data_IF_161397077799
#
_entry.id   IF_161397077799
#
_cell.length_a   1.000
_cell.length_b   1.000
_cell.length_c   1.000
_cell.angle_alpha   90.00
_cell.angle_beta   90.00
_cell.angle_gamma   90.00
#
_symmetry.space_group_name_H-M   'P 1'
#
loop_
_entity.id
_entity.type
_entity.pdbx_description
1 polymer ?
#
# COMPACT_ATOMS: atom_id res chain seq x y z
N UNK A 1 -46.97 -4.86 -10.80
CA UNK A 1 -46.91 -3.79 -10.71
C UNK A 1 -46.26 -3.50 -9.67
N UNK A 2 -45.40 -2.23 -10.44
CA UNK A 2 -44.15 -1.46 -9.48
C UNK A 2 -43.01 -0.53 -10.19
N UNK A 3 -44.08 0.26 -11.53
CA UNK A 3 -43.35 1.36 -11.63
C UNK A 3 -43.34 2.80 -10.92
N UNK A 4 -42.30 2.56 -10.36
CA UNK A 4 -41.94 4.26 -9.77
C UNK A 4 -40.51 4.47 -10.77
N UNK A 5 -40.99 5.33 -11.43
CA UNK A 5 -40.24 6.59 -12.04
C UNK A 5 -38.67 6.73 -11.16
N UNK A 6 -37.98 5.69 -11.17
CA UNK A 6 -36.63 6.41 -10.82
C UNK A 6 -35.86 7.18 -12.05
N UNK A 7 -35.32 7.73 -12.29
CA UNK A 7 -34.36 8.48 -13.63
C UNK A 7 -33.41 7.68 -13.37
N UNK A 8 -32.62 6.28 -13.67
CA UNK A 8 -32.09 5.90 -13.28
C UNK A 8 -31.02 5.32 -14.24
N UNK A 9 -31.56 6.44 -15.38
CA UNK A 9 -30.10 6.27 -16.53
C UNK A 9 -29.81 7.99 -16.13
N UNK A 10 -29.87 9.00 -15.45
CA UNK A 10 -29.76 10.15 -15.16
C UNK A 10 -29.92 11.11 -15.99
N UNK A 11 -30.09 12.63 -15.69
CA UNK A 11 -31.04 13.16 -16.60
C UNK A 11 -29.76 14.02 -17.64
N UNK A 12 -29.56 13.98 -18.94
CA UNK A 12 -29.04 14.63 -19.61
C UNK A 12 -29.38 15.68 -19.71
N UNK A 13 -28.07 17.24 -19.61
CA UNK A 13 -28.34 18.69 -20.19
C UNK A 13 -28.40 18.85 -21.28
N UNK A 14 -29.56 19.17 -22.06
CA UNK A 14 -29.84 18.86 -23.61
C UNK A 14 -29.35 20.17 -23.87
N UNK A 15 -28.81 21.35 -22.71
CA UNK A 15 -28.81 22.95 -22.72
C UNK A 15 -26.89 22.75 -23.33
N UNK A 16 -26.32 23.57 -24.53
CA UNK A 16 -24.87 22.79 -24.24
C UNK A 16 -24.56 24.20 -22.93
N UNK A 17 -23.16 23.73 -22.57
CA UNK A 17 -22.56 24.50 -21.48
C UNK A 17 -21.89 25.46 -22.36
N UNK A 18 -21.74 26.52 -21.66
CA UNK A 18 -21.22 27.82 -21.98
C UNK A 18 -19.58 27.64 -22.27
N UNK A 19 -18.74 27.02 -21.70
CA UNK A 19 -17.44 26.04 -21.27
C UNK A 19 -17.47 24.75 -22.03
N UNK A 20 -17.61 24.48 -23.04
CA UNK A 20 -17.50 23.17 -24.05
C UNK A 20 -16.52 22.26 -22.83
N UNK A 21 -16.70 21.11 -22.37
CA UNK A 21 -16.17 20.01 -21.47
C UNK A 21 -16.01 19.69 -23.40
N UNK A 22 -14.71 18.94 -23.19
CA UNK A 22 -14.24 17.85 -24.69
C UNK A 22 -13.65 16.88 -24.01
N UNK A 23 -13.86 15.52 -24.74
CA UNK A 23 -13.08 14.33 -23.84
C UNK A 23 -11.65 14.47 -24.01
N UNK A 24 -10.47 14.79 -24.88
CA UNK A 24 -9.39 15.09 -24.35
C UNK A 24 -9.37 15.45 -22.52
N UNK A 25 -10.07 16.58 -23.15
CA UNK A 25 -10.30 17.48 -21.60
C UNK A 25 -10.35 16.32 -20.33
N UNK A 26 -11.50 15.65 -20.50
CA UNK A 26 -11.44 14.78 -19.65
C UNK A 26 -11.14 13.58 -19.57
N UNK A 27 -10.19 13.08 -20.35
CA UNK A 27 -9.19 12.18 -19.96
C UNK A 27 -7.99 12.64 -19.28
N UNK A 28 -7.54 13.85 -19.95
CA UNK A 28 -6.50 14.38 -19.10
C UNK A 28 -6.77 15.00 -17.19
N UNK A 29 -7.94 15.34 -17.71
CA UNK A 29 -8.70 15.55 -16.09
C UNK A 29 -8.21 14.20 -15.26
N UNK A 30 -9.12 13.56 -15.59
CA UNK A 30 -8.85 11.92 -14.92
C UNK A 30 -7.37 11.19 -14.69
N UNK A 31 -6.61 11.69 -15.75
CA UNK A 31 -5.48 10.81 -15.83
C UNK A 31 -4.36 12.08 -14.76
N UNK A 32 -4.93 12.83 -14.89
CA UNK A 32 -3.75 14.23 -13.87
C UNK A 32 -4.32 13.41 -12.14
N UNK A 33 -5.62 13.20 -12.05
CA UNK A 33 -6.31 13.47 -10.66
C UNK A 33 -5.68 11.49 -10.40
N UNK A 34 -5.45 11.00 -11.02
CA UNK A 34 -5.33 9.41 -10.80
C UNK A 34 -3.54 9.72 -10.46
N UNK A 35 -2.81 10.09 -11.41
CA UNK A 35 -1.62 10.39 -11.36
C UNK A 35 -1.47 10.85 -10.08
N UNK A 36 -1.58 12.00 -9.83
CA UNK A 36 -1.42 12.56 -8.48
C UNK A 36 -1.67 11.74 -7.38
N UNK A 37 -2.69 10.38 -7.50
CA UNK A 37 -2.95 9.86 -6.02
C UNK A 37 -1.60 8.89 -6.02
N UNK A 38 -1.53 8.14 -7.26
CA UNK A 38 -0.26 7.14 -7.33
C UNK A 38 0.70 7.45 -6.83
N UNK A 39 1.56 8.44 -7.38
CA UNK A 39 2.43 9.31 -7.28
C UNK A 39 2.57 9.81 -5.62
N UNK A 40 1.43 9.84 -5.18
CA UNK A 40 1.21 10.42 -3.60
C UNK A 40 2.07 9.20 -2.66
N UNK A 41 1.01 7.82 -3.40
CA UNK A 41 1.46 6.75 -3.04
C UNK A 41 2.41 6.12 -2.63
N UNK A 42 3.64 6.62 -3.88
CA UNK A 42 5.01 5.96 -4.04
C UNK A 42 6.33 7.06 -3.31
N UNK A 43 5.42 8.04 -2.32
CA UNK A 43 6.40 8.77 -2.16
C UNK A 43 7.34 10.46 -3.15
N UNK A 44 6.69 10.33 -4.07
CA UNK A 44 7.00 10.65 -5.56
C UNK A 44 6.72 12.00 -5.07
N UNK A 45 6.95 12.95 -4.18
CA UNK A 45 6.03 14.27 -3.86
C UNK A 45 5.43 14.78 -4.74
N UNK A 46 4.08 15.25 -5.24
CA UNK A 46 3.86 16.09 -6.10
C UNK A 46 3.26 17.45 -5.48
N UNK A 47 3.78 18.71 -5.97
CA UNK A 47 3.16 20.13 -5.36
C UNK A 47 1.85 20.06 -4.97
N UNK A 48 1.00 19.19 -5.58
CA UNK A 48 -0.42 19.29 -4.88
C UNK A 48 -0.86 17.63 -3.95
N UNK A 49 -1.49 18.04 -3.39
CA UNK A 49 -1.76 16.87 -2.11
C UNK A 49 -2.98 16.35 -2.88
N UNK A 50 -3.39 15.05 -2.41
CA UNK A 50 -4.77 14.51 -2.65
C UNK A 50 -5.58 15.16 -2.13
N UNK A 51 -7.27 15.32 -2.09
CA UNK A 51 -7.84 15.66 -1.17
C UNK A 51 -8.31 14.91 -0.17
N UNK A 52 -8.63 15.34 0.91
CA UNK A 52 -8.86 14.53 2.59
C UNK A 52 -9.56 12.92 2.58
N UNK A 53 -10.78 13.00 1.39
CA UNK A 53 -11.54 12.01 1.53
C UNK A 53 -10.81 10.67 0.85
N UNK A 54 -9.71 11.07 -0.06
CA UNK A 54 -8.77 9.82 -0.86
C UNK A 54 -7.67 9.69 0.54
N UNK A 55 -7.58 10.85 1.29
CA UNK A 55 -6.33 10.02 1.98
C UNK A 55 -6.90 9.51 3.02
N UNK A 56 -8.21 9.73 3.60
CA UNK A 56 -8.86 8.96 4.85
C UNK A 56 -9.03 7.35 4.45
N UNK A 57 -9.48 7.25 3.14
CA UNK A 57 -9.38 6.21 2.34
C UNK A 57 -8.27 5.34 2.06
N UNK A 58 -7.39 5.60 1.77
CA UNK A 58 -6.17 4.86 1.67
C UNK A 58 -5.86 4.30 3.01
N UNK A 59 -5.88 5.16 3.99
CA UNK A 59 -6.07 5.09 5.33
C UNK A 59 -6.77 3.96 5.87
N UNK A 60 -8.04 4.10 5.60
CA UNK A 60 -8.97 3.41 5.81
C UNK A 60 -8.93 1.71 4.73
N UNK A 61 -8.65 1.54 3.92
CA UNK A 61 -8.28 0.86 3.20
C UNK A 61 -7.08 -0.44 3.62
N UNK A 62 -5.96 0.53 4.15
CA UNK A 62 -4.64 -0.31 4.86
C UNK A 62 -3.91 0.02 3.62
N UNK A 63 -4.10 0.56 2.15
CA UNK A 63 -3.16 0.68 1.38
C UNK A 63 -2.14 1.40 1.71
N UNK A 64 -2.15 2.27 3.07
CA UNK A 64 -1.13 3.53 3.18
C UNK A 64 -0.93 3.37 5.07
N UNK A 65 -0.18 3.87 5.34
CA UNK A 65 0.05 4.12 6.75
C UNK A 65 0.80 4.96 7.95
N UNK A 66 0.92 6.00 8.29
CA UNK A 66 1.10 7.36 8.75
C UNK A 66 -0.17 8.15 9.62
N UNK A 67 0.17 8.78 10.64
CA UNK A 67 -0.80 9.62 11.69
C UNK A 67 -0.88 11.01 10.49
N UNK A 68 0.10 11.79 10.05
CA UNK A 68 0.30 12.89 9.52
C UNK A 68 0.41 12.47 8.07
N UNK A 69 -0.35 13.67 7.21
CA UNK A 69 0.10 12.94 5.85
C UNK A 69 1.73 13.35 5.47
N UNK A 70 2.55 13.93 5.47
CA UNK A 70 4.21 13.93 5.35
C UNK A 70 4.78 12.57 5.93
N UNK A 71 3.88 12.00 6.81
CA UNK A 71 4.33 10.62 7.64
C UNK A 71 3.75 9.33 6.76
N UNK A 72 2.57 9.28 5.82
CA UNK A 72 1.97 8.03 5.26
C UNK A 72 3.20 7.83 4.50
N UNK A 73 3.46 6.08 4.43
CA UNK A 73 4.33 5.14 3.99
C UNK A 73 3.16 4.25 3.26
N UNK A 74 3.78 4.01 1.78
CA UNK A 74 2.95 2.43 1.48
C UNK A 74 2.98 1.37 2.08
N UNK A 75 1.72 0.48 2.13
CA UNK A 75 1.81 -0.83 3.17
C UNK A 75 2.33 -2.30 2.17
N UNK A 76 2.36 -3.20 2.46
CA UNK A 76 2.12 -4.29 1.30
C UNK A 76 1.07 -4.11 0.09
N UNK A 77 0.04 -4.52 0.83
CA UNK A 77 -1.34 -3.74 0.44
C UNK A 77 -1.40 -2.47 -0.87
N UNK A 78 -1.17 -1.88 -0.16
CA UNK A 78 -0.43 -0.34 -1.01
C UNK A 78 0.13 -0.52 -2.55
N UNK A 79 1.27 -0.96 -1.97
CA UNK A 79 2.32 -1.30 -3.28
C UNK A 79 1.69 -2.68 -4.07
N UNK A 80 0.66 -3.48 -3.77
CA UNK A 80 0.38 -4.94 -4.52
C UNK A 80 -0.75 -3.53 -5.44
N UNK A 81 -1.26 -2.96 -4.73
CA UNK A 81 -2.60 -1.90 -5.20
C UNK A 81 -1.77 -1.50 -6.54
N UNK A 82 -0.73 -0.91 -6.67
CA UNK A 82 -0.45 -0.06 -7.83
C UNK A 82 0.54 -1.45 -9.04
N UNK A 83 0.29 -1.84 -8.93
CA UNK A 83 0.27 -3.26 -9.56
C UNK A 83 -0.73 -3.61 -10.63
N UNK A 84 -1.99 -3.18 -9.79
CA UNK A 84 -3.22 -3.71 -10.88
C UNK A 84 -3.14 -2.52 -11.58
N UNK A 85 -4.53 -3.21 -12.97
CA UNK A 85 -4.27 -2.51 -14.02
C UNK A 85 -5.87 -1.64 -13.33
N UNK A 86 -5.93 -0.56 -14.13
CA UNK A 86 -6.73 0.99 -13.78
C UNK A 86 -7.91 0.40 -13.21
N UNK A 87 -8.71 -0.54 -13.89
CA UNK A 87 -9.94 -0.95 -13.62
C UNK A 87 -9.69 -1.71 -12.33
N UNK A 88 -9.32 -2.49 -12.15
CA UNK A 88 -9.07 -3.22 -10.70
C UNK A 88 -8.34 -2.33 -9.54
N UNK A 89 -7.58 -1.34 -9.76
CA UNK A 89 -7.74 -0.18 -8.89
C UNK A 89 -8.88 0.62 -8.51
N UNK A 90 -9.70 1.19 -9.44
CA UNK A 90 -10.61 1.82 -8.70
C UNK A 90 -11.44 0.85 -8.47
N UNK A 91 -11.74 0.06 -9.35
CA UNK A 91 -13.14 -0.70 -8.05
C UNK A 91 -12.33 -1.41 -6.67
N UNK A 92 -11.46 -1.27 -6.60
CA UNK A 92 -10.64 -1.52 -5.10
C UNK A 92 -11.15 -0.49 -4.46
N UNK A 93 -10.86 0.65 -4.73
CA UNK A 93 -10.86 1.68 -4.02
C UNK A 93 -12.41 2.15 -3.42
N UNK A 94 -13.30 2.02 -4.48
CA UNK A 94 -14.89 1.88 -4.82
C UNK A 94 -15.46 0.47 -3.44
N UNK A 95 -15.01 -0.59 -3.58
CA UNK A 95 -14.96 -1.62 -2.42
C UNK A 95 -14.59 -0.99 -1.18
N UNK A 96 -13.75 -0.76 -0.90
CA UNK A 96 -12.99 0.14 0.47
C UNK A 96 -13.98 1.10 0.80
N UNK A 97 -14.28 1.91 -0.24
CA UNK A 97 -15.29 3.30 -0.05
C UNK A 97 -16.95 2.35 0.41
N UNK A 98 -17.45 1.64 -0.04
CA UNK A 98 -18.66 0.95 0.05
C UNK A 98 -18.46 0.32 1.29
N UNK A 99 -17.49 -0.93 1.85
CA UNK A 99 -17.01 -1.16 3.73
C UNK A 99 -16.94 0.37 4.27
N UNK A 100 -16.39 1.45 4.10
CA UNK A 100 -16.46 2.64 4.67
C UNK A 100 -17.50 3.20 5.29
N UNK A 101 -18.69 3.03 4.15
CA UNK A 101 -20.02 3.95 4.68
C UNK A 101 -20.60 2.66 5.70
N UNK A 102 -20.57 1.42 5.33
CA UNK A 102 -21.29 0.00 5.66
C UNK A 102 -21.00 0.64 7.26
N UNK A 103 -19.72 0.82 7.49
CA UNK A 103 -19.10 1.13 8.85
C UNK A 103 -20.26 2.28 9.36
N UNK A 104 -20.21 2.94 8.60
CA UNK A 104 -21.28 4.03 8.77
C UNK A 104 -22.81 4.10 8.90
N UNK A 105 -23.35 3.24 8.82
CA UNK A 105 -24.44 2.28 8.83
C UNK A 105 -25.75 3.19 7.58
N UNK A 106 -24.76 3.21 6.93
CA UNK A 106 -25.58 3.64 4.84
C UNK A 106 -25.40 2.58 4.38
N UNK A 107 -27.07 1.95 3.82
CA UNK A 107 -27.26 1.34 2.74
C UNK A 107 -26.06 1.41 1.73
N UNK A 108 -25.39 0.50 1.36
CA UNK A 108 -24.76 0.41 0.34
C UNK A 108 -24.91 0.24 -1.03
N UNK A 109 -26.33 -0.14 -1.35
CA UNK A 109 -27.23 -1.28 -2.22
C UNK A 109 -27.33 0.31 -3.57
N UNK A 110 -27.87 1.28 -2.60
CA UNK A 110 -28.40 2.87 -3.31
C UNK A 110 -26.98 3.34 -3.76
N UNK A 111 -25.74 3.31 -3.08
CA UNK A 111 -24.73 3.91 -4.09
C UNK A 111 -24.28 2.77 -4.74
N UNK A 112 -24.19 1.84 -4.82
CA UNK A 112 -23.86 0.95 -6.30
C UNK A 112 -24.31 0.87 -7.13
N UNK A 113 -25.77 1.21 -7.05
CA UNK A 113 -26.59 1.46 -7.94
C UNK A 113 -26.39 2.97 -8.71
N UNK A 114 -25.70 3.61 -7.80
CA UNK A 114 -25.35 4.52 -8.60
C UNK A 114 -24.06 4.71 -9.32
N UNK A 115 -23.15 4.10 -9.09
CA UNK A 115 -22.02 3.57 -9.41
C UNK A 115 -22.08 3.17 -10.59
N UNK A 116 -22.86 2.34 -10.99
CA UNK A 116 -23.57 1.79 -11.82
C UNK A 116 -23.95 2.21 -13.00
N UNK A 117 -24.90 3.36 -12.32
CA UNK A 117 -25.84 4.65 -13.26
C UNK A 117 -24.05 5.15 -13.81
N UNK A 118 -23.55 5.74 -13.16
CA UNK A 118 -22.84 6.09 -13.76
C UNK A 118 -21.36 5.61 -14.65
N UNK A 119 -21.62 4.54 -14.55
CA UNK A 119 -20.61 3.37 -16.03
C UNK A 119 -21.58 3.29 -16.61
N UNK A 120 -22.90 3.66 -17.06
CA UNK A 120 -23.55 3.33 -18.39
C UNK A 120 -23.22 4.74 -18.75
N UNK A 121 -23.23 5.79 -18.80
CA UNK A 121 -23.21 7.42 -18.69
C UNK A 121 -22.28 7.53 -19.94
N UNK A 122 -22.84 8.85 -21.11
CA UNK A 122 -21.87 8.36 -22.13
C UNK A 122 -21.15 9.89 -22.21
N UNK A 123 -19.49 9.37 -22.59
CA UNK A 123 -18.80 10.41 -22.02
C UNK A 123 -18.75 11.82 -22.77
N UNK A 124 -18.28 12.42 -22.47
CA UNK A 124 -18.49 14.39 -23.12
C UNK A 124 -20.15 14.70 -22.72
N UNK A 125 -21.13 13.77 -22.90
CA UNK A 125 -22.53 14.04 -22.73
C UNK A 125 -22.42 14.42 -20.64
N UNK A 126 -23.47 16.02 -20.41
CA UNK A 126 -22.98 16.66 -19.00
C UNK A 126 -24.59 15.90 -18.50
N UNK A 127 -25.09 15.54 -17.14
CA UNK A 127 -25.87 15.21 -16.26
C UNK A 127 -26.04 16.28 -15.27
N UNK A 128 -27.44 16.44 -14.87
CA UNK A 128 -27.96 17.36 -13.97
C UNK A 128 -27.78 16.37 -12.46
N UNK A 129 -27.52 17.12 -11.23
CA UNK A 129 -27.41 17.14 -10.20
C UNK A 129 -28.52 16.89 -9.48
N UNK A 130 -29.94 17.30 -9.80
CA UNK A 130 -31.35 17.49 -9.54
C UNK A 130 -31.87 16.21 -9.06
N UNK A 131 -31.66 15.10 -10.12
CA UNK A 131 -32.01 14.01 -9.37
C UNK A 131 -31.35 12.95 -8.52
N UNK A 132 -30.04 13.79 -7.71
CA UNK A 132 -29.70 12.54 -7.28
C UNK A 132 -29.96 12.99 -5.90
N UNK A 133 -29.80 11.89 -5.26
CA UNK A 133 -29.85 11.52 -3.58
C UNK A 133 -29.39 12.84 -2.75
N UNK A 134 -29.35 12.93 -1.45
CA UNK A 134 -28.61 13.97 -0.62
C UNK A 134 -26.76 13.13 -0.37
N UNK A 135 -26.88 11.87 -0.59
CA UNK A 135 -25.97 10.61 -0.11
C UNK A 135 -25.06 10.44 -1.93
N UNK A 136 -25.93 10.50 -2.62
CA UNK A 136 -25.35 10.69 -4.52
C UNK A 136 -24.66 11.91 -4.42
N UNK A 137 -25.09 12.79 -3.80
CA UNK A 137 -24.15 14.06 -4.27
C UNK A 137 -23.04 14.04 -3.43
N UNK A 138 -22.67 13.65 -1.78
CA UNK A 138 -21.94 13.52 -1.58
C UNK A 138 -21.30 12.60 -2.05
N UNK A 139 -21.48 11.33 -2.66
CA UNK A 139 -20.51 10.31 -3.01
C UNK A 139 -19.70 10.56 -4.04
N UNK A 140 -20.37 11.75 -5.12
CA UNK A 140 -20.51 12.72 -6.50
C UNK A 140 -19.14 13.45 -6.00
N UNK A 141 -19.18 14.03 -5.06
CA UNK A 141 -18.18 15.20 -4.48
C UNK A 141 -16.93 14.50 -4.29
N UNK A 142 -16.68 13.07 -3.28
CA UNK A 142 -15.93 11.94 -3.43
C UNK A 142 -14.92 11.62 -4.30
N UNK A 143 -15.90 10.79 -5.57
CA UNK A 143 -15.72 10.80 -7.03
C UNK A 143 -14.92 11.80 -7.63
N UNK A 144 -15.22 12.62 -7.61
CA UNK A 144 -14.53 13.75 -7.95
C UNK A 144 -13.01 14.32 -7.84
N UNK A 145 -12.65 13.65 -6.59
CA UNK A 145 -12.00 13.17 -6.37
C UNK A 145 -10.92 12.59 -6.50
N UNK A 146 -11.32 11.61 -6.92
CA UNK A 146 -10.94 10.07 -7.86
C UNK A 146 -10.64 10.26 -8.83
N UNK A 147 -10.82 11.91 -9.57
CA UNK A 147 -11.13 12.18 -10.92
C UNK A 147 -12.04 10.60 -11.91
N UNK A 148 -13.40 9.94 -11.13
CA UNK A 148 -14.12 9.44 -11.60
C UNK A 148 -14.88 10.28 -12.54
N UNK A 149 -15.41 11.48 -11.61
CA UNK A 149 -16.25 12.59 -11.85
C UNK A 149 -16.08 14.04 -12.34
N UNK A 150 -16.17 14.88 -13.61
CA UNK A 150 -15.56 15.95 -13.51
C UNK A 150 -16.72 17.02 -12.73
N UNK A 151 -16.52 17.81 -12.17
CA UNK A 151 -17.81 18.85 -11.83
C UNK A 151 -16.67 20.32 -11.42
N UNK A 152 -17.77 21.30 -11.94
CA UNK A 152 -16.99 22.52 -11.55
C UNK A 152 -17.82 22.67 -10.12
N UNK A 153 -17.12 24.14 -9.26
CA UNK A 153 -17.18 24.25 -7.97
C UNK A 153 -18.77 25.39 -8.59
N UNK A 154 -19.37 25.11 -7.26
CA UNK A 154 -21.04 25.29 -7.76
C UNK A 154 -21.99 25.20 -9.14
N UNK A 155 -21.17 24.07 -9.86
CA UNK A 155 -21.98 23.65 -10.96
C UNK A 155 -23.53 22.67 -10.82
N UNK A 156 -24.50 22.84 -11.40
CA UNK A 156 -25.76 21.98 -11.06
C UNK A 156 -25.30 20.82 -11.79
N UNK A 157 -24.30 20.58 -12.85
CA UNK A 157 -23.79 19.72 -13.97
C UNK A 157 -22.76 18.94 -13.63
N UNK A 158 -22.41 17.91 -13.86
CA UNK A 158 -21.22 16.81 -13.55
C UNK A 158 -21.16 16.22 -15.25
N UNK A 159 -20.36 15.69 -15.00
CA UNK A 159 -19.16 14.98 -16.57
C UNK A 159 -18.49 13.82 -15.85
N UNK A 160 -19.63 12.36 -16.69
CA UNK A 160 -18.36 11.43 -16.27
C UNK A 160 -17.13 11.51 -16.96
N UNK A 161 -15.89 11.12 -16.28
CA UNK A 161 -15.11 10.82 -17.08
C UNK A 161 -14.68 9.32 -17.69
N UNK A 162 -13.42 9.10 -18.34
CA UNK A 162 -12.79 7.57 -18.99
C UNK A 162 -13.62 6.51 -17.51
N UNK A 163 -12.76 6.91 -16.54
CA UNK A 163 -12.69 6.39 -15.35
C UNK A 163 -14.00 5.57 -14.81
N UNK A 164 -14.61 6.59 -15.02
CA UNK A 164 -16.69 5.94 -14.67
C UNK A 164 -16.81 4.91 -15.98
N UNK A 165 -16.54 5.30 -17.34
CA UNK A 165 -17.15 4.99 -18.11
C UNK A 165 -16.63 3.02 -17.50
N UNK A 166 -14.84 2.87 -17.35
CA UNK A 166 -14.43 1.85 -17.29
C UNK A 166 -14.62 0.69 -16.28
N UNK A 167 -15.72 1.14 -15.12
CA UNK A 167 -16.44 0.63 -14.37
C UNK A 167 -16.79 -0.66 -14.93
N UNK A 168 -18.06 -0.38 -15.60
CA UNK A 168 -18.67 -1.43 -16.60
C UNK A 168 -18.38 -2.31 -17.85
N UNK A 169 -16.72 -1.33 -18.20
CA UNK A 169 -16.56 -2.30 -19.40
C UNK A 169 -15.28 -2.57 -19.27
N UNK A 170 -15.09 -3.50 -20.05
CA UNK A 170 -13.50 -4.67 -19.92
C UNK A 170 -12.81 -4.06 -21.00
N UNK A 171 -12.81 -2.92 -21.48
CA UNK A 171 -11.88 -1.85 -22.72
C UNK A 171 -10.49 -1.93 -21.36
N UNK A 172 -9.73 -2.30 -22.03
CA UNK A 172 -8.32 -2.17 -21.91
C UNK A 172 -7.66 -1.17 -22.39
N UNK A 173 -8.07 0.24 -21.61
CA UNK A 173 -7.55 1.08 -22.45
C UNK A 173 -6.24 1.81 -21.78
N UNK A 174 -5.33 1.68 -23.04
CA UNK A 174 -3.87 2.16 -22.80
C UNK A 174 -3.80 3.45 -22.38
N UNK A 175 -4.01 3.22 -20.79
CA UNK A 175 -2.96 4.12 -20.03
C UNK A 175 -1.83 3.90 -20.14
N UNK A 176 -0.74 3.97 -21.15
CA UNK A 176 0.61 3.66 -21.57
C UNK A 176 1.43 4.27 -19.97
N UNK A 177 1.63 3.47 -19.10
CA UNK A 177 2.07 3.45 -18.07
C UNK A 177 3.69 3.88 -17.15
N UNK A 178 4.09 4.38 -18.39
CA UNK A 178 5.46 5.05 -18.46
C UNK A 178 5.90 5.32 -17.24
N UNK A 179 5.50 7.03 -16.84
CA UNK A 179 5.49 7.66 -16.37
C UNK A 179 5.67 7.02 -14.04
N UNK A 180 4.44 6.67 -13.71
CA UNK A 180 4.14 5.66 -13.28
C UNK A 180 4.85 4.39 -12.53
N UNK A 181 5.20 3.46 -13.42
CA UNK A 181 5.92 2.13 -13.62
C UNK A 181 7.47 2.49 -13.19
N UNK A 182 7.85 3.50 -13.90
CA UNK A 182 9.18 4.49 -13.63
C UNK A 182 8.91 4.89 -11.86
N UNK A 183 7.95 5.33 -11.16
CA UNK A 183 8.28 5.79 -9.81
C UNK A 183 8.06 4.46 -8.93
N UNK A 184 7.43 3.18 -9.71
CA UNK A 184 7.18 2.26 -8.76
C UNK A 184 8.59 1.44 -8.66
N UNK A 185 8.92 1.83 -9.79
CA UNK A 185 10.56 1.26 -9.95
C UNK A 185 11.63 1.47 -8.78
N UNK A 186 11.34 3.08 -9.06
CA UNK A 186 12.54 4.02 -8.10
C UNK A 186 12.12 3.64 -6.52
N UNK A 187 11.11 2.87 -6.13
CA UNK A 187 11.06 2.64 -5.00
C UNK A 187 12.24 1.56 -4.12
N UNK A 188 12.65 0.68 -5.30
CA UNK A 188 13.69 -0.45 -5.00
C UNK A 188 14.98 -0.29 -5.89
N UNK A 189 14.77 -0.15 -7.12
CA UNK A 189 15.68 0.20 -7.72
C UNK A 189 16.43 1.75 -8.05
N UNK A 190 18.27 1.49 -7.74
CA UNK A 190 18.59 2.97 -7.88
C UNK A 190 18.81 3.48 -9.76
N UNK A 191 17.63 4.10 -10.14
CA UNK A 191 17.67 4.52 -11.80
C UNK A 191 18.75 5.71 -12.11
N UNK A 192 19.44 5.10 -13.18
CA UNK A 192 20.58 6.19 -13.15
C UNK A 192 20.75 6.73 -14.73
N UNK A 193 19.42 5.75 -15.86
CA UNK A 193 19.14 6.50 -17.39
C UNK A 193 17.87 6.54 -17.76
N UNK A 194 17.30 7.76 -17.90
CA UNK A 194 16.24 7.83 -18.35
C UNK A 194 15.98 8.12 -19.91
N UNK A 195 15.38 7.31 -20.45
CA UNK A 195 14.92 7.79 -22.50
C UNK A 195 13.29 8.02 -22.15
N UNK A 196 12.46 8.15 -23.34
CA UNK A 196 11.31 7.77 -23.59
C UNK A 196 10.74 6.69 -23.46
N UNK A 197 11.08 5.98 -23.41
CA UNK A 197 10.75 4.61 -23.65
C UNK A 197 11.49 3.86 -23.08
N UNK A 198 12.58 3.98 -22.44
CA UNK A 198 13.84 3.15 -21.74
C UNK A 198 14.19 3.67 -20.51
N UNK A 199 13.92 2.46 -19.16
CA UNK A 199 14.81 2.92 -18.37
C UNK A 199 16.10 2.02 -18.01
N UNK A 200 16.79 2.77 -17.15
CA UNK A 200 18.10 1.24 -16.91
C UNK A 200 18.73 2.14 -15.68
N UNK A 201 18.40 1.12 -14.72
CA UNK A 201 18.70 0.84 -13.43
C UNK A 201 19.37 0.11 -12.99
N UNK A 202 20.08 -0.30 -11.90
CA UNK A 202 20.77 -1.03 -10.62
C UNK A 202 20.10 -1.35 -9.56
N UNK A 203 19.71 -2.64 -9.16
CA UNK A 203 19.05 -2.91 -7.93
C UNK A 203 20.34 -3.42 -6.98
N UNK A 204 20.30 -2.50 -5.85
CA UNK A 204 21.76 -2.18 -4.86
C UNK A 204 21.42 -2.54 -3.19
N UNK A 205 22.33 -3.01 -2.26
CA UNK A 205 21.61 -3.30 -0.77
C UNK A 205 21.09 -2.05 -0.29
N UNK A 206 21.65 -0.79 -1.19
CA UNK A 206 20.87 0.72 -0.54
C UNK A 206 19.43 0.80 -1.01
N UNK A 207 19.20 0.42 -2.17
CA UNK A 207 17.90 0.95 -2.85
C UNK A 207 16.25 -0.77 -2.45
N UNK A 208 17.26 -1.47 -2.47
CA UNK A 208 16.48 -2.23 -1.53
C UNK A 208 15.75 -1.98 -0.14
N UNK A 209 17.12 -1.57 0.74
CA UNK A 209 17.11 -1.50 1.69
C UNK A 209 16.02 0.01 2.20
N UNK A 210 15.89 1.03 1.57
CA UNK A 210 15.26 2.24 1.45
C UNK A 210 13.66 1.36 1.23
N UNK A 211 13.75 0.21 0.39
CA UNK A 211 12.42 -0.61 0.30
C UNK A 211 11.83 -0.61 0.79
N UNK A 212 12.91 -1.61 1.80
CA UNK A 212 11.92 -2.41 2.77
C UNK A 212 11.35 -1.49 4.56
N UNK A 213 12.24 -0.23 4.68
CA UNK A 213 11.94 1.09 5.31
C UNK A 213 10.20 1.73 5.02
N UNK A 214 10.29 1.46 3.74
CA UNK A 214 8.98 1.81 3.21
C UNK A 214 8.14 0.95 3.37
N UNK A 215 8.12 -0.33 3.75
CA UNK A 215 6.89 -1.18 4.32
C UNK A 215 6.97 -2.39 2.82
N UNK A 216 8.06 -2.82 1.72
CA UNK A 216 7.94 -3.25 0.51
C UNK A 216 9.15 -4.19 0.98
N UNK A 217 8.59 -5.68 0.81
CA UNK A 217 9.04 -6.36 1.39
C UNK A 217 9.89 -7.42 0.37
N UNK A 218 10.60 -8.61 0.30
CA UNK A 218 11.51 -9.35 -0.58
C UNK A 218 10.85 -9.77 -1.32
N UNK A 219 9.45 -10.60 -1.72
CA UNK A 219 8.89 -11.28 -2.33
C UNK A 219 8.10 -10.69 -3.20
N UNK A 220 7.66 -9.33 -2.79
CA UNK A 220 6.71 -7.98 -3.40
C UNK A 220 7.73 -7.33 -4.74
N UNK A 221 9.17 -7.35 -4.38
CA UNK A 221 10.12 -6.84 -5.50
C UNK A 221 10.18 -8.00 -6.48
N UNK A 222 10.51 -9.57 -5.81
CA UNK A 222 10.37 -10.42 -6.66
C UNK A 222 9.27 -10.67 -7.72
N UNK A 223 8.11 -10.74 -6.82
CA UNK A 223 6.82 -10.95 -7.82
C UNK A 223 6.83 -9.71 -9.14
N UNK A 224 7.10 -8.47 -8.87
CA UNK A 224 7.20 -7.10 -9.37
C UNK A 224 7.90 -7.33 -10.55
N UNK A 225 8.86 -7.81 -10.46
CA UNK A 225 10.18 -8.43 -11.69
C UNK A 225 9.85 -9.19 -12.31
N UNK A 226 8.99 -10.31 -11.56
CA UNK A 226 8.29 -11.30 -12.55
C UNK A 226 7.48 -10.99 -13.60
N UNK A 227 6.27 -10.57 -12.54
CA UNK A 227 5.18 -9.80 -13.62
C UNK A 227 5.50 -8.80 -14.87
N UNK A 228 6.05 -8.25 -14.39
CA UNK A 228 6.77 -7.03 -15.15
C UNK A 228 8.04 -7.94 -16.30
N UNK A 229 8.39 -9.03 -16.12
CA UNK A 229 9.23 -9.30 -16.93
C UNK A 229 8.89 -8.86 -18.68
N UNK A 230 10.04 -9.13 -19.53
CA UNK A 230 9.86 -9.24 -20.41
C UNK A 230 8.75 -10.70 -21.71
N UNK A 231 8.45 -10.98 -22.14
CA UNK A 231 7.99 -11.98 -22.82
C UNK A 231 8.73 -13.03 -23.59
N UNK A 232 9.86 -12.52 -23.95
CA UNK A 232 11.13 -13.54 -23.97
C UNK A 232 11.86 -14.19 -22.63
N UNK A 233 11.97 -13.33 -21.71
CA UNK A 233 12.36 -13.75 -20.60
C UNK A 233 11.19 -14.81 -19.74
N UNK A 234 9.60 -14.32 -19.98
CA UNK A 234 8.87 -15.33 -19.32
C UNK A 234 8.86 -16.82 -19.93
N UNK A 235 9.55 -16.69 -21.18
CA UNK A 235 9.72 -18.13 -21.08
C UNK A 235 10.87 -19.19 -20.64
N UNK A 236 12.03 -18.70 -20.56
CA UNK A 236 12.85 -19.22 -19.18
C UNK A 236 12.19 -19.30 -17.79
N UNK A 237 13.17 -20.49 -17.11
CA UNK A 237 12.66 -21.11 -15.86
C UNK A 237 13.84 -21.25 -15.26
N UNK A 238 14.18 -20.67 -14.10
CA UNK A 238 13.11 -19.68 -13.62
C UNK A 238 13.72 -18.26 -14.27
N UNK A 239 12.63 -17.37 -14.18
CA UNK A 239 12.47 -16.10 -14.75
C UNK A 239 13.38 -14.76 -14.65
N UNK A 240 13.85 -15.27 -13.30
CA UNK A 240 14.46 -14.00 -12.48
C UNK A 240 15.46 -15.20 -12.25
N UNK A 241 17.17 -15.03 -12.67
CA UNK A 241 18.24 -16.11 -11.75
C UNK A 241 18.09 -15.92 -10.28
N UNK A 242 18.26 -17.87 -10.01
CA UNK A 242 18.23 -17.54 -8.71
C UNK A 242 18.99 -16.81 -7.42
N UNK A 243 20.38 -16.33 -8.29
CA UNK A 243 20.89 -15.93 -6.96
C UNK A 243 20.82 -14.66 -6.87
N UNK A 244 20.12 -13.71 -7.97
CA UNK A 244 19.21 -12.22 -7.61
C UNK A 244 18.30 -12.59 -6.52
N UNK A 245 17.50 -13.70 -6.89
CA UNK A 245 16.44 -13.76 -5.96
C UNK A 245 17.04 -13.77 -4.15
N UNK A 246 17.51 -14.35 -4.22
CA UNK A 246 18.48 -15.02 -2.69
C UNK A 246 19.28 -13.28 -2.42
N UNK A 247 20.16 -12.82 -3.22
CA UNK A 247 20.45 -11.49 -2.92
C UNK A 247 19.97 -11.09 -2.61
N UNK A 248 18.39 -10.32 -2.83
CA UNK A 248 17.06 -9.62 -2.51
C UNK A 248 16.88 -10.07 -1.09
N UNK A 249 16.12 -11.12 -0.69
CA UNK A 249 15.86 -12.05 -0.02
C UNK A 249 17.17 -11.59 1.39
N UNK A 250 18.34 -12.05 0.95
CA UNK A 250 19.39 -12.04 2.24
C UNK A 250 19.35 -10.34 2.64
N UNK A 251 19.11 -9.82 1.50
CA UNK A 251 19.29 -7.97 2.31
C UNK A 251 17.73 -8.02 3.38
N UNK A 252 16.86 -8.40 2.88
CA UNK A 252 15.82 -8.38 3.43
C UNK A 252 16.06 -8.82 5.14
N UNK A 253 16.80 -10.00 5.04
CA UNK A 253 17.11 -11.10 6.17
C UNK A 253 18.45 -10.44 7.22
N UNK A 254 18.86 -9.52 6.79
CA UNK A 254 19.80 -8.78 7.53
C UNK A 254 19.08 -7.26 7.90
N UNK A 255 18.19 -7.26 7.84
CA UNK A 255 17.32 -6.05 8.56
C UNK A 255 17.27 -6.19 9.74
N UNK A 256 16.44 -8.00 9.65
CA UNK A 256 16.04 -8.67 10.71
C UNK A 256 17.01 -9.30 11.61
N UNK A 257 18.19 -8.97 11.48
CA UNK A 257 19.59 -9.77 12.23
C UNK A 257 20.02 -9.28 13.66
N UNK A 258 19.01 -8.33 14.18
CA UNK A 258 18.99 -7.88 15.83
C UNK A 258 17.53 -8.83 16.23
N UNK A 259 17.55 -9.65 16.90
CA UNK A 259 16.77 -9.50 18.05
C UNK A 259 17.02 -9.22 19.52
N UNK A 260 16.61 -8.41 19.71
CA UNK A 260 16.64 -7.70 21.30
C UNK A 260 16.31 -9.10 21.84
N UNK A 261 16.96 -8.99 23.13
CA UNK A 261 16.21 -10.23 23.84
C UNK A 261 16.20 -9.42 24.97
N UNK A 262 15.31 -9.26 26.12
CA UNK A 262 15.03 -8.37 27.14
C UNK A 262 15.64 -9.71 28.57
N UNK A 263 16.54 -9.44 29.61
CA UNK A 263 17.48 -10.41 30.54
C UNK A 263 18.34 -9.76 31.57
N UNK A 264 19.09 -10.95 31.95
CA UNK A 264 20.04 -10.41 32.81
C UNK A 264 21.55 -11.04 32.06
N UNK A 265 22.23 -10.41 32.51
CA UNK A 265 23.76 -10.92 31.94
C UNK A 265 24.65 -11.13 33.52
N UNK A 266 24.59 -12.52 33.68
CA UNK A 266 25.45 -12.70 35.08
C UNK A 266 26.92 -12.68 34.78
N UNK A 267 27.42 -12.11 35.47
CA UNK A 267 29.01 -12.04 35.83
C UNK A 267 29.58 -12.43 36.73
N UNK A 268 31.39 -12.09 36.86
CA UNK A 268 31.94 -11.95 38.05
C UNK A 268 31.58 -12.82 39.30
N UNK A 269 32.07 -14.29 38.31
CA UNK A 269 31.92 -15.48 39.33
C UNK A 269 33.38 -15.72 39.68
N UNK A 270 33.06 -16.34 41.54
CA UNK A 270 34.72 -16.17 42.51
C UNK A 270 35.30 -17.08 41.73
N UNK A 271 34.31 -18.75 41.62
CA UNK A 271 35.30 -19.75 40.51
C UNK A 271 34.67 -20.59 39.20
N UNK A 272 35.61 -21.29 38.65
CA UNK A 272 34.85 -21.74 37.82
C UNK A 272 33.30 -23.08 37.72
N UNK A 273 33.72 -23.65 39.20
CA UNK A 273 32.84 -24.86 39.34
C UNK A 273 31.36 -24.08 39.60
N UNK A 274 31.65 -22.54 40.28
CA UNK A 274 30.26 -21.81 40.75
C UNK A 274 29.48 -21.60 39.19
N UNK A 275 30.09 -20.47 38.54
CA UNK A 275 29.75 -20.38 36.81
C UNK A 275 29.44 -22.13 36.37
N UNK A 276 29.84 -23.27 35.90
CA UNK A 276 29.50 -24.28 36.11
C UNK A 276 28.12 -24.69 36.18
N UNK A 277 27.62 -24.62 37.47
CA UNK A 277 26.91 -24.97 37.81
C UNK A 277 25.71 -23.97 38.00
N UNK A 278 25.89 -23.05 38.15
CA UNK A 278 25.13 -22.13 37.99
C UNK A 278 24.19 -22.07 36.39
N UNK A 279 25.17 -22.12 35.32
CA UNK A 279 24.88 -22.46 33.95
C UNK A 279 24.23 -23.61 33.44
N UNK A 280 24.76 -24.87 34.69
CA UNK A 280 23.75 -25.89 33.96
C UNK A 280 22.71 -25.91 34.35
N UNK A 281 21.94 -25.10 36.60
CA UNK A 281 20.49 -24.80 36.18
C UNK A 281 19.93 -23.94 35.49
N UNK A 282 20.73 -23.00 34.67
CA UNK A 282 20.30 -22.37 34.05
C UNK A 282 19.48 -22.96 32.59
N UNK A 283 20.54 -23.52 32.23
CA UNK A 283 20.43 -24.55 30.81
C UNK A 283 19.07 -25.52 31.38
N UNK A 284 18.62 -26.18 31.98
CA UNK A 284 17.75 -27.23 32.80
C UNK A 284 16.51 -26.61 32.73
N UNK A 285 16.41 -25.19 32.98
CA UNK A 285 15.21 -24.58 33.26
C UNK A 285 14.77 -24.07 31.60
N UNK A 286 16.07 -23.94 30.33
CA UNK A 286 16.33 -23.86 29.46
C UNK A 286 15.92 -22.11 28.68
N UNK A 287 16.40 -21.25 29.60
CA UNK A 287 16.56 -19.77 29.60
C UNK A 287 17.49 -19.46 29.49
N UNK A 288 18.71 -19.86 28.94
CA UNK A 288 19.96 -19.37 28.83
C UNK A 288 19.57 -18.64 27.33
N UNK A 289 20.16 -17.67 26.75
CA UNK A 289 20.19 -16.79 25.57
C UNK A 289 21.41 -16.74 24.96
N UNK A 290 22.39 -16.82 25.37
CA UNK A 290 24.09 -16.86 25.45
C UNK A 290 24.98 -17.25 26.25
N UNK A 291 25.95 -18.01 26.13
CA UNK A 291 27.22 -18.34 27.14
C UNK A 291 28.40 -17.66 26.48
N UNK A 292 29.04 -17.64 27.31
CA UNK A 292 30.44 -17.41 27.17
C UNK A 292 31.87 -18.19 28.27
N UNK A 293 31.74 -19.43 28.27
CA UNK A 293 32.48 -20.06 29.24
C UNK A 293 33.91 -19.56 29.39
N UNK A 294 34.38 -19.20 28.62
CA UNK A 294 35.82 -18.28 28.42
C UNK A 294 36.02 -17.03 29.67
N UNK A 295 34.83 -16.54 29.67
CA UNK A 295 34.51 -15.29 30.45
C UNK A 295 34.00 -15.15 31.59
N UNK A 296 33.63 -16.78 31.64
CA UNK A 296 32.58 -16.69 32.88
C UNK A 296 31.76 -16.02 33.14
N UNK A 297 30.60 -15.58 31.69
CA UNK A 297 29.36 -14.60 31.56
C UNK A 297 28.10 -15.20 30.59
N UNK A 298 27.06 -15.43 31.36
CA UNK A 298 25.88 -16.05 30.78
C UNK A 298 24.89 -14.97 30.83
N UNK A 299 24.19 -15.04 29.64
CA UNK A 299 22.65 -14.19 29.52
C UNK A 299 21.13 -15.02 29.68
N UNK A 300 20.78 -14.58 30.43
CA UNK A 300 19.25 -15.40 30.71
C UNK A 300 18.11 -14.41 30.26
N UNK A 301 17.08 -14.58 29.62
CA UNK A 301 15.85 -14.13 29.67
C UNK A 301 14.97 -13.48 30.60
N UNK A 302 14.17 -12.67 30.44
CA UNK A 302 13.70 -12.04 31.52
C UNK A 302 12.52 -13.00 32.63
N UNK A 303 12.08 -13.91 31.58
CA UNK A 303 10.86 -15.34 31.90
C UNK A 303 11.81 -15.80 32.81
N UNK A 304 13.18 -16.54 32.96
CA UNK A 304 14.09 -17.11 33.98
C UNK A 304 14.74 -16.69 35.34
N UNK A 305 14.98 -15.66 34.98
CA UNK A 305 16.09 -14.69 35.73
C UNK A 305 16.18 -14.83 37.37
N UNK A 306 14.70 -14.72 37.84
CA UNK A 306 14.33 -14.85 38.82
C UNK A 306 14.70 -15.95 39.73
N UNK A 307 14.25 -17.16 39.01
CA UNK A 307 14.51 -18.41 39.45
C UNK A 307 16.19 -18.67 39.53
N UNK A 308 16.72 -18.39 38.68
CA UNK A 308 18.66 -18.27 38.69
C UNK A 308 18.96 -17.42 39.42
N UNK A 309 19.11 -15.85 39.75
CA UNK A 309 18.68 -14.93 41.03
C UNK A 309 18.81 -16.00 42.49
N UNK A 310 17.77 -16.42 42.16
CA UNK A 310 17.28 -16.85 43.95
C UNK A 310 18.07 -18.51 44.04
N UNK A 311 18.40 -19.35 43.16
CA UNK A 311 19.54 -20.52 42.89
C UNK A 311 20.86 -20.02 43.27
N UNK A 312 21.09 -18.92 42.85
CA UNK A 312 22.60 -18.71 43.35
C UNK A 312 22.70 -17.87 44.58
N UNK A 313 21.70 -17.30 45.08
CA UNK A 313 21.32 -16.77 46.52
C UNK A 313 21.52 -18.45 47.36
N UNK A 314 20.92 -18.84 47.46
CA UNK A 314 20.25 -20.45 48.16
C UNK A 314 21.48 -20.35 48.22
N UNK A 315 22.66 -20.78 47.07
CA UNK A 315 24.17 -21.55 47.49
C UNK A 315 25.03 -20.84 47.53
N UNK A 316 25.03 -19.54 47.48
CA UNK A 316 26.30 -18.66 47.51
C UNK A 316 26.37 -17.76 49.29
N UNK A 317 24.76 -17.33 49.60
CA UNK A 317 24.71 -17.02 50.67
C UNK A 317 24.38 -17.62 52.04
N UNK A 318 25.08 -19.26 51.73
CA UNK A 318 25.58 -20.30 53.00
C UNK A 318 27.52 -20.40 53.20
N UNK A 319 27.71 -18.61 53.12
CA UNK A 319 29.04 -18.88 53.09
C UNK A 319 29.30 -17.46 54.28
#
# INVERSE_FOLDING_TARGET
MGGKDHDSFGIPCLVPDKKHVDIPFLDNYAKNKWEMILHFMVGTGTEKLPGDHVLNLLRYSGLMFGSRCDEMKITNSGFQFLLLNINSQIWTLLLHYLNMIEDLEVDPVDILQFLFMLGNLELGQSYLISSLTPIQIQVLENLKDYGIVYRRKSSRRFYPTRLATILTSNSEILIRHSPLQIAVLNLFVHLYLRFSNLVVGVITRNSVRQAFMNGITAEQIISYLTSYAHPQMKKNTPIIPPTVNDQIRLWEMERNRLKATEGYLFRDFNSNSDFELALKYANELNVVVWEAPSKRVFFVNIQGSNMVVDYIKKKFSNL
#
